data_IF_359411148373
#
_entry.id   IF_359411148373
#
_cell.length_a   1.000
_cell.length_b   1.000
_cell.length_c   1.000
_cell.angle_alpha   90.00
_cell.angle_beta   90.00
_cell.angle_gamma   90.00
#
_symmetry.space_group_name_H-M   'P 1'
#
loop_
_entity.id
_entity.type
_entity.pdbx_description
1 polymer ?
#
# COMPACT_ATOMS: atom_id res chain seq x y z
N UNK A 1 -19.82 15.76 -5.98
CA UNK A 1 -18.62 15.64 -5.24
C UNK A 1 -18.35 13.99 -5.21
N UNK A 2 -17.29 13.42 -5.92
CA UNK A 2 -16.58 12.03 -5.33
C UNK A 2 -15.86 12.17 -3.79
N UNK A 3 -16.51 11.33 -2.96
CA UNK A 3 -15.89 11.18 -1.45
C UNK A 3 -15.20 10.42 -2.05
N UNK A 4 -13.60 11.16 -0.68
CA UNK A 4 -12.79 10.40 -1.26
C UNK A 4 -12.81 9.23 -0.48
N UNK A 5 -13.02 7.80 -0.54
CA UNK A 5 -12.92 6.32 0.05
C UNK A 5 -11.17 6.67 0.88
N UNK A 6 -11.56 6.90 2.30
CA UNK A 6 -10.44 6.06 3.01
C UNK A 6 -10.54 5.16 3.33
N UNK A 7 -8.56 4.04 3.46
CA UNK A 7 -8.76 3.10 3.55
C UNK A 7 -7.51 2.33 4.37
N UNK A 8 -7.79 2.32 5.31
CA UNK A 8 -7.09 1.40 6.68
C UNK A 8 -6.36 0.08 6.11
N UNK A 9 -5.03 0.17 6.42
CA UNK A 9 -4.04 -0.80 5.66
C UNK A 9 -3.41 -0.88 6.95
N UNK A 10 -3.01 -2.19 7.18
CA UNK A 10 -1.93 -2.76 8.66
C UNK A 10 -0.46 -2.56 7.82
N UNK A 11 -0.50 -2.47 6.91
CA UNK A 11 1.17 -2.20 6.48
C UNK A 11 1.38 -1.93 4.60
N UNK A 12 2.42 -2.02 3.91
CA UNK A 12 2.79 -1.89 2.81
C UNK A 12 3.68 -3.20 2.67
N UNK A 13 3.06 -4.00 1.78
CA UNK A 13 3.80 -5.47 1.46
C UNK A 13 4.54 -5.09 0.53
N UNK A 14 4.60 -5.60 -0.63
CA UNK A 14 5.85 -5.61 -2.00
C UNK A 14 5.82 -4.08 -2.56
N UNK A 15 7.13 -3.69 -2.84
CA UNK A 15 7.00 -2.25 -3.82
C UNK A 15 7.62 -2.93 -4.99
N UNK A 16 7.19 -2.67 -6.41
CA UNK A 16 7.92 -3.27 -7.59
C UNK A 16 7.76 -1.86 -8.22
N UNK A 17 9.07 -2.09 -9.10
CA UNK A 17 9.08 -1.50 -10.38
C UNK A 17 8.86 -2.29 -11.53
N UNK A 18 7.73 -1.80 -12.54
CA UNK A 18 7.25 -2.41 -13.54
C UNK A 18 6.45 -1.78 -14.29
N UNK A 19 7.37 -1.62 -15.64
CA UNK A 19 6.65 -1.10 -17.08
C UNK A 19 6.83 0.38 -17.02
N UNK A 20 7.79 1.32 -15.89
CA UNK A 20 8.01 2.32 -15.64
C UNK A 20 7.37 2.93 -14.52
N UNK A 21 6.63 2.40 -13.53
CA UNK A 21 5.19 2.10 -12.91
C UNK A 21 6.23 1.59 -11.43
N UNK A 22 5.83 2.72 -9.92
CA UNK A 22 6.15 1.80 -9.10
C UNK A 22 4.95 1.32 -8.86
N UNK A 23 4.73 0.17 -7.69
CA UNK A 23 3.26 -0.65 -7.73
C UNK A 23 3.63 -0.94 -6.27
N UNK A 24 2.77 -0.63 -5.09
CA UNK A 24 3.10 -0.79 -4.03
C UNK A 24 1.43 -1.53 -3.69
N UNK A 25 1.76 -2.78 -2.50
CA UNK A 25 0.11 -3.43 -2.00
C UNK A 25 0.33 -2.73 -0.82
N UNK A 26 -0.92 -2.54 -0.30
CA UNK A 26 -1.21 -2.41 0.68
C UNK A 26 -1.91 -4.04 1.14
N UNK A 27 -1.32 -3.78 2.64
CA UNK A 27 -1.59 -5.58 3.44
C UNK A 27 -2.66 -4.86 4.22
N UNK A 28 -3.75 -6.05 4.67
CA UNK A 28 -4.35 -6.16 5.47
C UNK A 28 -3.88 -7.85 6.51
N UNK A 29 -4.11 -7.56 7.85
CA UNK A 29 -4.05 -8.66 8.24
C UNK A 29 -5.85 -9.22 8.56
N UNK A 30 -5.77 -10.12 8.32
CA UNK A 30 -7.20 -10.73 7.99
C UNK A 30 -7.07 -12.06 9.34
N UNK A 31 -8.44 -11.82 10.38
CA UNK A 31 -7.93 -12.77 11.57
C UNK A 31 -8.77 -14.40 10.68
N UNK A 32 -7.45 -15.48 10.32
CA UNK A 32 -8.31 -16.59 10.28
C UNK A 32 -9.50 -17.36 11.46
N UNK A 33 -9.81 -18.18 11.58
CA UNK A 33 -10.59 -18.72 12.68
C UNK A 33 -9.87 -19.03 13.69
N UNK A 34 -10.41 -19.18 14.70
CA UNK A 34 -9.94 -19.06 16.24
C UNK A 34 -8.56 -19.50 16.60
N UNK A 35 -7.46 -18.99 16.90
CA UNK A 35 -5.90 -19.38 17.34
C UNK A 35 -5.07 -19.45 16.40
N UNK A 36 -5.13 -19.19 15.11
CA UNK A 36 -4.29 -18.82 14.00
C UNK A 36 -3.64 -17.65 13.76
N UNK A 37 -2.18 -17.58 13.65
CA UNK A 37 -1.81 -16.24 13.34
C UNK A 37 -2.63 -15.61 11.90
N UNK A 38 -2.86 -14.07 12.07
CA UNK A 38 -3.39 -13.63 11.07
C UNK A 38 -2.37 -13.56 9.48
N UNK A 39 -3.57 -13.65 8.33
CA UNK A 39 -2.40 -13.89 7.35
C UNK A 39 -2.80 -12.93 6.66
N UNK A 40 -1.78 -11.82 6.10
CA UNK A 40 -1.30 -10.88 4.99
C UNK A 40 -2.56 -10.73 3.64
N UNK A 41 -3.05 -10.19 3.60
CA UNK A 41 -4.39 -10.07 2.46
C UNK A 41 -3.74 -8.91 1.48
N UNK A 42 -3.20 -8.51 0.29
CA UNK A 42 -2.93 -7.34 -0.28
C UNK A 42 -4.28 -7.17 -0.67
N UNK A 43 -5.30 -6.14 -0.09
CA UNK A 43 -6.47 -5.85 -0.38
C UNK A 43 -6.19 -4.41 -1.56
N UNK A 44 -5.56 -3.50 -1.53
CA UNK A 44 -5.64 -2.70 -2.69
C UNK A 44 -3.80 -2.26 -3.22
N UNK A 45 -3.73 -2.32 -4.55
CA UNK A 45 -2.45 -1.82 -5.06
C UNK A 45 -2.74 -0.45 -5.43
N UNK A 46 -1.66 0.31 -5.22
CA UNK A 46 -1.46 1.70 -5.77
C UNK A 46 -0.35 1.60 -6.64
N UNK A 47 -0.95 1.86 -7.91
CA UNK A 47 0.46 2.52 -9.19
C UNK A 47 0.01 3.63 -9.31
N UNK A 48 1.92 4.05 -8.81
CA UNK A 48 2.33 6.03 -10.05
C UNK A 48 3.39 6.13 -10.02
N UNK A 49 3.48 6.81 -11.14
CA UNK A 49 4.38 7.06 -11.84
C UNK A 49 5.81 7.08 -11.06
N UNK A 50 7.14 6.79 -11.33
CA UNK A 50 8.22 7.23 -10.72
C UNK A 50 8.48 8.16 -9.94
N UNK A 51 8.33 9.37 -10.60
CA UNK A 51 7.98 10.74 -9.84
C UNK A 51 7.41 11.02 -9.02
N UNK A 52 6.17 10.52 -9.11
CA UNK A 52 5.15 11.03 -8.11
C UNK A 52 5.89 10.19 -6.68
N UNK A 53 6.42 9.14 -6.69
CA UNK A 53 6.63 8.17 -6.11
C UNK A 53 7.84 8.68 -4.92
N UNK A 54 8.88 9.09 -5.76
CA UNK A 54 9.73 9.94 -4.65
C UNK A 54 9.88 11.27 -4.66
N UNK A 55 8.53 12.12 -5.29
CA UNK A 55 8.15 13.17 -4.68
C UNK A 55 7.94 13.07 -2.95
N UNK A 56 6.85 11.53 -3.02
CA UNK A 56 6.01 11.55 -1.94
C UNK A 56 7.54 10.80 -0.64
N UNK A 57 8.35 10.07 -0.97
CA UNK A 57 9.28 9.55 -0.09
C UNK A 57 9.86 10.47 0.26
N UNK A 58 10.94 11.59 -0.58
CA UNK A 58 10.86 13.12 -0.19
C UNK A 58 10.73 13.83 0.78
N UNK A 59 9.12 13.96 0.78
CA UNK A 59 8.40 14.47 1.67
C UNK A 59 8.60 14.13 3.00
N UNK A 60 8.75 12.71 3.04
CA UNK A 60 8.50 11.65 3.93
C UNK A 60 9.86 11.57 5.02
N UNK A 61 11.06 11.96 4.25
CA UNK A 61 12.25 12.64 4.62
C UNK A 61 12.20 13.78 5.21
N UNK A 62 11.57 14.70 5.31
CA UNK A 62 11.51 16.11 5.26
C UNK A 62 10.83 16.35 6.83
N UNK A 63 10.05 15.23 7.16
CA UNK A 63 8.93 15.36 8.60
C UNK A 63 10.10 15.04 9.83
#
# INVERSE_FOLDING_TARGET
>A
MMEKKEIFADGIGQIHFAGGMVRFDFVTLQPEADGKAPTPQGNIRVIMPPQGFLAAFNSMQQL
#
